data_IF_338855040614
#
_entry.id   IF_338855040614
#
_cell.length_a   1.000
_cell.length_b   1.000
_cell.length_c   1.000
_cell.angle_alpha   90.00
_cell.angle_beta   90.00
_cell.angle_gamma   90.00
#
_symmetry.space_group_name_H-M   'P 1'
#
loop_
_entity.id
_entity.type
_entity.pdbx_description
1 polymer ?
#
# COMPACT_ATOMS: atom_id res chain seq x y z
N UNK A 1 10.94 18.16 -17.97
CA UNK A 1 9.96 18.18 -16.86
C UNK A 1 9.01 17.62 -16.83
N UNK A 2 8.78 16.79 -16.32
CA UNK A 2 7.36 16.09 -16.36
C UNK A 2 6.35 16.97 -15.34
N UNK A 3 5.56 17.64 -16.01
CA UNK A 3 4.28 18.25 -14.83
C UNK A 3 3.45 17.38 -14.19
N UNK A 4 3.42 17.23 -13.00
CA UNK A 4 2.50 16.08 -12.13
C UNK A 4 1.18 16.96 -11.73
N UNK A 5 1.62 18.51 -11.88
CA UNK A 5 0.56 19.17 -10.95
C UNK A 5 -0.85 19.12 -11.60
N UNK A 6 -0.65 18.78 -13.02
CA UNK A 6 -2.02 18.83 -13.86
C UNK A 6 -2.65 17.15 -13.67
N UNK A 7 -3.90 17.51 -13.08
CA UNK A 7 -5.09 16.27 -13.20
C UNK A 7 -5.45 15.18 -14.25
N UNK A 8 -5.34 14.28 -13.93
CA UNK A 8 -5.74 13.53 -15.22
C UNK A 8 -7.13 12.85 -14.85
N UNK A 9 -7.82 13.09 -15.90
CA UNK A 9 -9.26 12.15 -15.42
C UNK A 9 -9.55 10.83 -15.54
N UNK A 10 -10.45 10.27 -14.93
CA UNK A 10 -10.81 8.66 -15.33
C UNK A 10 -10.63 8.37 -16.42
N UNK A 11 -11.30 9.18 -17.41
CA UNK A 11 -11.44 8.97 -19.05
C UNK A 11 -9.83 8.30 -19.24
N UNK A 12 -8.94 9.73 -19.07
CA UNK A 12 -7.28 9.47 -19.41
C UNK A 12 -7.31 8.59 -18.83
N UNK A 13 -7.05 7.86 -17.47
CA UNK A 13 -6.70 6.84 -16.96
C UNK A 13 -7.05 5.69 -17.64
N UNK A 14 -8.48 5.14 -18.04
CA UNK A 14 -9.21 3.91 -18.49
C UNK A 14 -8.28 3.69 -19.69
N UNK A 15 -8.29 5.03 -20.98
CA UNK A 15 -7.23 5.15 -22.16
C UNK A 15 -6.05 4.66 -21.61
N UNK A 16 -5.57 5.15 -21.29
CA UNK A 16 -3.72 4.88 -20.42
C UNK A 16 -3.75 3.38 -20.57
N UNK A 17 -5.23 2.33 -19.07
CA UNK A 17 -5.31 1.28 -18.81
C UNK A 17 -5.00 0.49 -19.92
N UNK A 18 -5.68 1.36 -21.11
CA UNK A 18 -6.23 -0.26 -22.18
C UNK A 18 -5.11 0.05 -23.34
N UNK A 19 -4.30 1.08 -23.31
CA UNK A 19 -3.20 1.28 -24.20
C UNK A 19 -1.97 0.94 -24.09
N UNK A 20 -1.58 1.06 -22.91
CA UNK A 20 -0.29 0.76 -22.55
C UNK A 20 0.02 0.05 -20.82
N UNK A 21 0.84 -0.71 -20.78
CA UNK A 21 1.16 -1.38 -19.35
C UNK A 21 2.21 -0.16 -18.13
N UNK A 22 2.27 1.12 -18.86
CA UNK A 22 3.44 2.15 -18.21
C UNK A 22 2.36 3.03 -18.01
N UNK A 23 2.01 3.67 -16.77
CA UNK A 23 1.63 4.77 -16.40
C UNK A 23 2.68 5.33 -15.54
N UNK A 24 3.44 6.63 -16.48
CA UNK A 24 4.56 7.36 -15.77
C UNK A 24 4.41 9.18 -16.05
N UNK A 25 4.55 9.28 -13.58
CA UNK A 25 4.47 10.67 -14.06
C UNK A 25 3.00 11.31 -14.52
N UNK A 26 1.60 10.75 -13.68
CA UNK A 26 1.12 11.02 -14.19
C UNK A 26 0.07 11.88 -12.72
N UNK A 27 -1.06 12.39 -12.53
CA UNK A 27 -1.64 13.20 -11.46
C UNK A 27 -3.19 12.30 -11.57
N UNK A 28 -3.44 11.13 -11.29
CA UNK A 28 -4.37 10.68 -11.17
C UNK A 28 -5.41 10.93 -9.50
N UNK A 29 -5.07 12.51 -8.84
CA UNK A 29 -5.69 12.49 -7.22
C UNK A 29 -6.66 12.76 -7.25
N UNK A 30 -7.41 12.41 -6.37
CA UNK A 30 -8.48 13.04 -5.88
C UNK A 30 -10.16 12.16 -6.71
N UNK A 31 -9.58 11.39 -7.27
CA UNK A 31 -10.56 10.58 -8.24
C UNK A 31 -11.39 9.16 -7.05
N UNK A 32 -12.42 9.30 -7.57
CA UNK A 32 -13.27 7.79 -7.49
C UNK A 32 -13.17 6.73 -8.29
N UNK A 33 -12.68 5.57 -8.47
CA UNK A 33 -12.31 4.37 -9.21
C UNK A 33 -12.66 3.07 -8.99
N UNK A 34 -13.53 2.70 -9.11
CA UNK A 34 -14.67 1.55 -9.02
C UNK A 34 -14.13 0.56 -9.75
N UNK A 35 -13.88 -0.89 -9.70
CA UNK A 35 -13.39 -2.29 -10.33
C UNK A 35 -12.57 -1.85 -11.56
N UNK A 36 -11.41 -0.87 -11.28
CA UNK A 36 -10.58 -0.61 -12.31
C UNK A 36 -9.59 -1.83 -11.92
N UNK A 37 -9.18 -2.24 -13.27
CA UNK A 37 -7.90 -3.38 -13.03
C UNK A 37 -6.61 -2.72 -13.50
N UNK A 38 -5.91 -2.68 -12.30
CA UNK A 38 -4.27 -2.58 -12.53
C UNK A 38 -3.25 -3.57 -12.79
N UNK A 39 -3.79 -4.75 -12.82
CA UNK A 39 -3.01 -6.05 -12.51
C UNK A 39 -1.81 -6.00 -13.87
N UNK A 40 -0.51 -6.41 -13.50
CA UNK A 40 0.52 -6.30 -14.73
C UNK A 40 1.10 -4.88 -14.72
N UNK A 41 0.47 -4.12 -14.50
CA UNK A 41 1.22 -2.61 -14.70
C UNK A 41 1.97 -2.24 -14.41
N UNK A 42 3.01 -1.02 -15.07
CA UNK A 42 3.61 -0.46 -14.04
C UNK A 42 3.51 0.80 -14.05
N UNK A 43 3.64 0.98 -12.77
CA UNK A 43 3.34 2.62 -12.17
C UNK A 43 4.21 3.11 -11.99
N UNK A 44 5.21 4.73 -12.50
CA UNK A 44 6.22 5.18 -11.83
C UNK A 44 6.12 6.55 -11.95
N UNK A 45 6.42 6.92 -10.11
CA UNK A 45 6.12 8.73 -10.14
C UNK A 45 4.41 9.19 -10.65
N UNK A 46 3.33 8.28 -10.27
CA UNK A 46 2.46 8.60 -10.27
C UNK A 46 1.80 9.56 -8.59
N UNK A 47 1.09 10.08 -9.00
CA UNK A 47 -0.17 10.39 -7.81
C UNK A 47 -1.89 10.00 -7.94
N UNK A 48 -1.50 9.67 -6.89
CA UNK A 48 -3.00 9.18 -6.49
C UNK A 48 -3.47 9.13 -4.98
N UNK A 49 -2.82 10.54 -4.79
CA UNK A 49 -3.23 11.08 -3.44
C UNK A 49 -4.74 11.51 -3.17
N UNK A 50 -5.38 11.14 -2.11
CA UNK A 50 -6.62 11.60 -1.74
C UNK A 50 -7.63 10.88 -2.65
N UNK A 51 -7.31 9.31 -3.48
CA UNK A 51 -8.11 8.93 -4.04
C UNK A 51 -8.66 7.76 -3.51
N UNK A 52 -9.39 7.51 -3.98
CA UNK A 52 -10.84 6.53 -3.45
C UNK A 52 -10.72 5.04 -4.29
N UNK A 53 -10.02 4.42 -3.98
CA UNK A 53 -10.04 2.51 -4.90
C UNK A 53 -11.61 1.66 -3.79
N UNK A 54 -12.08 1.60 -4.89
CA UNK A 54 -13.02 0.52 -4.32
C UNK A 54 -13.18 -0.78 -5.39
N UNK A 55 -12.95 -2.08 -5.07
CA UNK A 55 -13.02 -3.47 -5.52
C UNK A 55 -11.77 -3.35 -6.51
N UNK A 56 -10.79 -2.36 -6.64
CA UNK A 56 -9.84 -2.24 -7.57
C UNK A 56 -8.85 -3.56 -7.48
N UNK A 57 -8.11 -4.18 -8.30
CA UNK A 57 -7.65 -4.83 -8.78
C UNK A 57 -5.62 -4.44 -9.07
N UNK A 58 -4.67 -4.87 -8.11
CA UNK A 58 -3.27 -4.54 -8.69
C UNK A 58 -2.35 -5.93 -8.15
N UNK A 59 -3.29 -6.51 -9.07
CA UNK A 59 -2.31 -8.18 -8.76
C UNK A 59 -1.10 -8.00 -10.15
N UNK A 60 -0.08 -8.41 -9.14
CA UNK A 60 1.50 -8.27 -9.71
C UNK A 60 1.61 -7.50 -10.74
N UNK A 61 1.20 -5.98 -10.25
CA UNK A 61 1.37 -4.44 -10.64
C UNK A 61 3.16 -3.98 -10.19
N UNK A 62 3.50 -3.51 -10.91
CA UNK A 62 5.19 -3.11 -10.10
C UNK A 62 4.54 -1.38 -10.15
N UNK A 63 4.79 -0.93 -8.69
CA UNK A 63 5.11 0.56 -8.49
C UNK A 63 6.22 0.93 -7.81
N UNK A 64 6.57 2.07 -8.51
CA UNK A 64 7.90 2.87 -7.90
C UNK A 64 7.32 4.38 -7.75
N UNK A 65 8.33 5.04 -6.53
CA UNK A 65 8.06 5.95 -6.24
C UNK A 65 6.90 6.90 -6.53
N UNK A 66 6.03 6.25 -5.98
CA UNK A 66 4.65 6.74 -6.22
C UNK A 66 3.85 7.09 -5.07
N UNK A 67 2.54 8.15 -5.10
CA UNK A 67 2.32 9.05 -3.96
C UNK A 67 0.70 8.44 -4.04
N UNK A 68 0.16 7.73 -3.14
CA UNK A 68 -1.14 7.46 -2.24
C UNK A 68 -1.14 8.10 -1.42
N UNK A 69 -1.02 8.92 -0.89
CA UNK A 69 -0.90 9.92 0.60
C UNK A 69 -2.59 10.06 0.57
N UNK A 70 -3.38 9.77 1.97
CA UNK A 70 -4.79 9.40 2.01
C UNK A 70 -5.14 9.19 1.18
N UNK A 71 -4.99 8.22 0.42
CA UNK A 71 -6.08 7.44 0.05
C UNK A 71 -7.00 6.25 0.47
N UNK A 72 -8.26 5.89 -0.11
CA UNK A 72 -8.45 4.64 0.66
C UNK A 72 -8.89 3.76 -0.59
N UNK A 73 -8.68 2.54 -0.25
CA UNK A 73 -8.30 1.20 -0.47
C UNK A 73 -9.47 0.22 0.32
N UNK A 74 -10.23 -0.06 -0.09
CA UNK A 74 -11.83 -0.80 0.01
C UNK A 74 -12.09 -1.87 -1.06
N UNK A 75 -11.95 -3.32 -0.04
CA UNK A 75 -11.95 -4.48 -0.88
C UNK A 75 -11.09 -4.61 -1.83
N UNK A 76 -10.00 -4.08 -1.89
CA UNK A 76 -8.78 -4.41 -3.14
C UNK A 76 -7.57 -5.70 -3.04
N UNK A 77 -6.99 -5.63 -3.91
CA UNK A 77 -6.19 -6.14 -3.85
C UNK A 77 -4.68 -5.59 -4.29
N UNK A 78 -3.49 -6.50 -3.58
CA UNK A 78 -2.46 -6.24 -4.35
C UNK A 78 -1.74 -7.61 -4.22
N UNK A 79 -2.09 -8.98 -4.67
CA UNK A 79 -1.56 -10.23 -4.15
C UNK A 79 -0.19 -9.81 -6.16
N UNK A 80 1.15 -10.48 -5.53
CA UNK A 80 2.04 -10.41 -6.13
C UNK A 80 2.36 -9.06 -6.76
N UNK A 81 1.88 -8.06 -6.37
CA UNK A 81 2.55 -6.72 -6.55
C UNK A 81 3.73 -6.41 -5.92
N UNK A 82 4.99 -5.50 -6.56
CA UNK A 82 6.17 -5.70 -6.57
C UNK A 82 5.98 -4.07 -6.68
N UNK A 83 6.16 -3.38 -4.85
CA UNK A 83 5.85 -1.61 -4.14
C UNK A 83 7.06 -1.48 -3.83
N UNK A 84 7.48 -0.70 -4.05
CA UNK A 84 8.69 0.14 -3.44
C UNK A 84 8.92 1.84 -3.38
N UNK A 85 9.73 2.18 -2.64
CA UNK A 85 10.02 3.45 -2.34
C UNK A 85 8.74 4.64 -2.86
N UNK A 86 7.53 4.19 -2.29
CA UNK A 86 6.39 4.53 -2.47
C UNK A 86 5.70 5.54 -1.04
N UNK A 87 5.06 6.16 -1.29
CA UNK A 87 3.91 6.60 -0.05
C UNK A 87 2.94 6.10 -0.09
N UNK A 88 2.01 6.06 1.12
CA UNK A 88 0.76 5.63 1.53
C UNK A 88 0.35 5.86 2.80
N UNK A 89 1.14 7.58 2.93
CA UNK A 89 1.10 8.08 4.39
C UNK A 89 -0.66 8.56 4.61
N UNK A 90 -1.15 8.63 5.59
CA UNK A 90 -2.56 8.81 6.27
C UNK A 90 -3.70 8.20 5.55
N UNK A 91 -3.54 7.33 4.73
CA UNK A 91 -4.32 5.74 3.68
C UNK A 91 -5.03 5.16 4.86
N UNK A 92 -6.36 5.07 4.31
CA UNK A 92 -7.09 4.27 4.72
C UNK A 92 -6.68 2.51 3.80
N UNK A 93 -6.55 1.28 4.73
CA UNK A 93 -6.95 0.12 3.73
C UNK A 93 -8.84 -0.35 4.74
N UNK A 94 -9.18 -0.86 4.18
CA UNK A 94 -10.16 -2.13 4.69
C UNK A 94 -10.36 -3.23 3.49
N UNK A 95 -10.35 -4.10 4.32
CA UNK A 95 -10.40 -5.71 3.64
C UNK A 95 -9.76 -5.66 2.38
N UNK A 96 -8.44 -5.30 2.48
CA UNK A 96 -7.52 -5.15 1.62
C UNK A 96 -6.65 -6.32 1.97
N UNK A 97 -5.73 -6.42 0.56
CA UNK A 97 -4.96 -8.02 0.79
C UNK A 97 -3.52 -7.29 0.09
N UNK A 98 -2.54 -8.01 0.91
CA UNK A 98 -1.26 -7.52 0.35
C UNK A 98 -0.76 -9.06 0.29
N UNK A 99 -1.17 -10.43 -0.22
CA UNK A 99 -0.78 -12.01 -0.73
C UNK A 99 0.43 -11.96 -1.58
N UNK A 100 1.63 -12.46 -0.63
CA UNK A 100 2.97 -12.65 -1.97
C UNK A 100 3.17 -10.96 -2.24
N UNK A 101 3.14 -9.93 -1.39
CA UNK A 101 4.22 -8.90 -2.11
C UNK A 101 5.08 -8.43 -1.45
N UNK A 102 5.70 -7.76 -2.29
CA UNK A 102 7.02 -7.05 -2.16
C UNK A 102 6.64 -5.55 -1.65
N UNK A 103 6.57 -5.33 -0.69
CA UNK A 103 6.37 -4.02 0.00
C UNK A 103 7.74 -3.06 0.63
N UNK A 104 9.14 -2.95 -0.38
CA UNK A 104 10.22 -2.91 0.19
C UNK A 104 10.36 -1.40 0.32
N UNK A 105 10.73 -0.50 1.17
CA UNK A 105 10.98 0.79 1.98
C UNK A 105 10.08 1.84 1.11
N UNK A 106 8.96 1.25 1.91
CA UNK A 106 7.69 2.14 1.77
C UNK A 106 7.33 3.10 2.81
N UNK A 107 6.42 3.79 2.88
CA UNK A 107 5.33 4.96 3.73
C UNK A 107 4.50 4.21 4.12
N UNK A 108 4.14 3.62 5.63
CA UNK A 108 2.85 3.69 5.75
C UNK A 108 2.48 4.11 6.99
N UNK A 109 3.11 5.38 7.21
CA UNK A 109 2.93 6.26 8.70
C UNK A 109 1.39 6.81 8.53
N UNK A 110 0.74 6.42 9.85
CA UNK A 110 -0.56 7.12 9.90
C UNK A 110 -1.58 6.55 9.00
N UNK A 111 -1.59 5.15 8.44
CA UNK A 111 -2.63 4.25 7.92
C UNK A 111 -3.56 3.87 9.27
N UNK A 112 -5.04 4.08 8.36
CA UNK A 112 -5.92 3.08 9.42
C UNK A 112 -6.03 1.81 8.79
N UNK A 113 -5.50 0.82 8.97
CA UNK A 113 -5.99 -0.70 7.99
C UNK A 113 -7.03 -1.36 8.86
N UNK A 114 -7.94 -1.60 8.59
CA UNK A 114 -9.23 -2.60 9.27
C UNK A 114 -9.14 -4.15 8.24
N UNK A 115 -9.10 -5.36 8.95
CA UNK A 115 -9.58 -6.31 8.19
C UNK A 115 -8.71 -6.64 6.71
N UNK A 116 -7.63 -6.40 7.30
CA UNK A 116 -6.02 -6.28 6.57
C UNK A 116 -5.29 -7.46 6.32
N UNK A 117 -4.88 -7.75 4.95
CA UNK A 117 -4.15 -9.23 5.36
C UNK A 117 -2.49 -8.89 4.53
N UNK A 118 -1.70 -9.67 5.09
CA UNK A 118 -0.08 -8.88 4.35
C UNK A 118 1.03 -10.04 4.53
N UNK A 119 -0.06 -11.48 4.14
CA UNK A 119 0.71 -12.61 4.67
C UNK A 119 1.31 -12.79 3.65
N UNK A 120 2.76 -13.61 3.86
CA UNK A 120 3.64 -14.08 3.16
C UNK A 120 4.31 -13.15 2.19
N UNK A 121 4.33 -12.03 2.57
CA UNK A 121 4.86 -10.78 2.30
C UNK A 121 6.10 -9.64 2.99
N UNK A 122 6.95 -9.39 1.57
CA UNK A 122 8.66 -8.78 2.39
C UNK A 122 8.09 -7.16 2.47
N UNK A 123 8.10 -6.69 3.80
CA UNK A 123 8.39 -5.17 4.37
C UNK A 123 9.62 -4.51 4.81
N UNK A 124 10.63 -5.22 4.02
CA UNK A 124 11.64 -5.00 4.52
C UNK A 124 11.73 -3.43 4.19
N UNK A 125 12.55 -3.09 5.21
CA UNK A 125 12.78 -1.33 5.75
C UNK A 125 11.59 -0.39 5.66
N UNK A 126 10.34 -0.74 5.65
CA UNK A 126 9.10 -0.32 5.60
C UNK A 126 8.94 0.06 7.10
N UNK A 127 7.95 1.47 6.65
CA UNK A 127 7.64 2.40 7.92
C UNK A 127 5.55 2.41 8.37
N UNK A 128 5.62 1.75 9.45
CA UNK A 128 3.86 1.63 10.01
C UNK A 128 4.60 2.38 11.40
N UNK A 129 4.09 3.27 11.26
CA UNK A 129 4.51 4.57 12.59
C UNK A 129 3.20 5.28 12.91
N UNK A 130 2.55 5.74 13.62
CA UNK A 130 1.39 6.03 14.43
C UNK A 130 -0.18 5.71 13.58
N UNK A 131 -0.06 4.29 13.40
CA UNK A 131 -0.93 3.20 12.91
C UNK A 131 -2.15 2.82 13.38
N UNK A 132 -3.08 2.80 13.15
CA UNK A 132 -4.52 2.37 13.49
C UNK A 132 -4.90 0.87 13.28
N UNK A 133 -4.37 -0.34 13.68
CA UNK A 133 -3.81 -1.43 13.00
C UNK A 133 -4.85 -1.97 13.65
N UNK A 134 -5.96 -3.06 12.93
CA UNK A 134 -7.28 -3.20 13.60
C UNK A 134 -7.58 -4.35 12.69
N UNK A 135 -7.44 -5.58 13.60
CA UNK A 135 -7.58 -7.28 12.72
C UNK A 135 -6.81 -7.69 11.66
N UNK A 136 -6.00 -6.65 11.37
CA UNK A 136 -4.76 -6.99 10.68
C UNK A 136 -3.82 -7.76 10.79
N UNK A 137 -3.36 -8.88 10.03
CA UNK A 137 -2.49 -9.70 9.99
C UNK A 137 -1.05 -9.58 8.99
N UNK A 138 0.09 -9.55 9.60
CA UNK A 138 1.12 -9.83 9.24
C UNK A 138 1.90 -11.41 9.31
N UNK A 139 1.38 -12.58 9.02
CA UNK A 139 1.62 -13.46 8.90
C UNK A 139 2.71 -13.94 8.06
N UNK A 140 3.98 -14.90 7.90
CA UNK A 140 5.18 -14.97 7.92
C UNK A 140 5.38 -13.86 6.70
N UNK A 141 5.68 -12.99 7.53
CA UNK A 141 6.14 -12.43 6.59
C UNK A 141 7.87 -11.68 7.27
N UNK A 142 8.50 -11.02 5.96
CA UNK A 142 9.79 -10.36 6.42
C UNK A 142 9.22 -9.17 6.71
N UNK A 143 10.05 -8.78 8.32
CA UNK A 143 9.83 -7.81 8.91
C UNK A 143 11.13 -7.22 9.16
N UNK A 144 12.47 -7.42 8.65
CA UNK A 144 13.58 -6.84 8.49
C UNK A 144 13.95 -5.58 8.48
N UNK A 145 14.04 -4.50 9.62
CA UNK A 145 14.63 -3.36 9.78
C UNK A 145 13.28 -2.94 9.53
N UNK A 146 11.80 -3.41 9.54
CA UNK A 146 10.06 -3.17 9.61
C UNK A 146 10.32 -1.89 10.84
N UNK A 147 9.72 -0.44 10.63
CA UNK A 147 9.65 -0.23 11.96
C UNK A 147 8.08 -0.04 12.00
N UNK A 148 7.73 -0.87 13.41
CA UNK A 148 6.31 -0.52 14.14
C UNK A 148 6.39 0.46 14.99
N UNK A 149 5.90 1.62 15.48
CA UNK A 149 6.39 2.76 16.25
C UNK A 149 4.79 3.09 16.42
N UNK A 150 4.59 3.84 17.78
CA UNK A 150 3.45 4.31 18.48
C UNK A 150 2.00 3.93 17.80
N UNK A 151 1.83 2.78 17.19
CA UNK A 151 0.75 2.29 16.64
C UNK A 151 -0.51 1.61 17.93
N UNK A 152 -1.63 1.67 17.38
CA UNK A 152 -2.67 1.43 18.15
C UNK A 152 -2.69 -0.05 17.24
N UNK A 153 -2.76 -1.25 18.35
CA UNK A 153 -3.10 -2.69 17.95
C UNK A 153 -3.85 -3.33 18.65
N UNK A 154 -5.48 -3.42 17.91
CA UNK A 154 -6.25 -4.46 18.14
C UNK A 154 -6.51 -5.92 17.04
N UNK A 155 -6.77 -6.57 18.01
CA UNK A 155 -6.62 -8.08 16.97
C UNK A 155 -5.37 -8.53 16.08
N UNK A 156 -4.29 -8.05 16.24
CA UNK A 156 -3.32 -8.40 15.28
C UNK A 156 -2.31 -9.10 15.37
N UNK A 157 -2.24 -10.12 14.14
CA UNK A 157 -1.62 -11.15 14.29
C UNK A 157 0.20 -10.59 13.53
N UNK A 158 1.35 -11.08 13.53
CA UNK A 158 2.55 -11.13 13.62
C UNK A 158 2.79 -12.98 13.60
N UNK A 159 2.36 -13.82 13.42
CA UNK A 159 2.79 -15.33 13.67
C UNK A 159 3.37 -15.91 12.14
N UNK A 160 4.64 -16.55 13.15
CA UNK A 160 5.45 -16.96 11.88
C UNK A 160 6.53 -15.77 11.10
N UNK A 161 5.97 -14.88 11.68
CA UNK A 161 6.96 -13.62 11.08
C UNK A 161 8.51 -13.62 11.60
N UNK A 162 9.53 -12.82 11.20
CA UNK A 162 10.84 -12.42 11.96
C UNK A 162 10.84 -11.53 12.84
N UNK A 163 9.80 -11.24 13.57
CA UNK A 163 9.34 -9.86 14.47
C UNK A 163 10.77 -9.68 15.48
N UNK A 164 11.53 -10.33 15.50
CA UNK A 164 12.93 -9.85 16.35
C UNK A 164 13.90 -8.68 15.31
N UNK A 165 13.65 -8.93 14.10
CA UNK A 165 14.57 -8.40 13.13
C UNK A 165 13.79 -6.73 12.48
N UNK A 166 12.55 -6.30 13.63
CA UNK A 166 11.82 -5.58 13.44
C UNK A 166 12.30 -4.36 14.35
N UNK A 167 11.57 -3.04 14.09
CA UNK A 167 11.46 -2.05 15.50
C UNK A 167 10.36 -2.10 16.31
N UNK A 168 9.90 -2.72 17.15
CA UNK A 168 8.58 -2.33 17.73
C UNK A 168 9.11 -1.34 19.02
N UNK A 169 8.02 -0.44 19.88
CA UNK A 169 8.02 0.15 20.89
C UNK A 169 8.23 -0.79 21.69
N UNK A 170 9.09 -1.11 22.86
CA UNK A 170 9.81 -2.02 23.64
C UNK A 170 8.37 -1.70 24.97
N UNK A 171 7.81 -1.16 25.52
CA UNK A 171 6.32 -1.18 25.93
C UNK A 171 5.07 -2.12 25.95
N UNK A 172 4.57 -2.00 25.12
CA UNK A 172 3.27 -2.39 24.64
C UNK A 172 2.75 -3.41 23.81
N UNK A 173 4.40 -4.23 22.80
CA UNK A 173 3.96 -5.06 22.29
C UNK A 173 4.71 -6.00 22.34
N UNK A 174 4.13 -7.36 23.09
CA UNK A 174 5.27 -8.60 23.00
C UNK A 174 4.25 -9.04 21.93
N UNK A 175 5.07 -9.38 20.82
CA UNK A 175 4.43 -10.33 19.50
C UNK A 175 4.10 -11.61 19.69
#
# INVERSE_FOLDING_TARGET
MFDITEKNSQETLKAQLSSSVYLNSMNFSDLLLTDIDFSGKRITGCSFSNTRFVGCRFTGTRIRISFFDFASFIDCTFEKADIQFSCFAGSLFERTGFFNTELLINNFTGITAHECCFHDSDLYSSRFIQCNLHAASFQNCNLQTTYFRRNSYRDVSFKASNTREAYFDTKEFKP
#
